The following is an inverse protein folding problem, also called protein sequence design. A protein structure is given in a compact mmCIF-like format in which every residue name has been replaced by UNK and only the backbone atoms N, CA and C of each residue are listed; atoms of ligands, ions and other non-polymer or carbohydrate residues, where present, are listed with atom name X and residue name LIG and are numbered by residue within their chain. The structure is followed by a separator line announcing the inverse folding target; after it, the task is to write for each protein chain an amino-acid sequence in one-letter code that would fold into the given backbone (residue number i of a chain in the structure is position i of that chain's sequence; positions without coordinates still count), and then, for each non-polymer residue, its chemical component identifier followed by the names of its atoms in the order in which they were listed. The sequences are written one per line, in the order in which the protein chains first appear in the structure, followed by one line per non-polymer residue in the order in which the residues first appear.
data_IF_274899489660
#
_entry.id   IF_274899489660
#
_cell.length_a   1.000
_cell.length_b   1.000
_cell.length_c   1.000
_cell.angle_alpha   90.00
_cell.angle_beta   90.00
_cell.angle_gamma   90.00
#
_symmetry.space_group_name_H-M   'P 1'
#
loop_
_entity.id
_entity.type
_entity.pdbx_description
1 polymer ?
#
# COMPACT_ATOMS: atom_id res chain seq x y z
N UNK A 1 -5.50 7.90 10.55
CA UNK A 1 -5.13 6.83 10.12
C UNK A 1 -6.06 5.62 9.44
N UNK A 2 -5.85 5.59 7.64
CA UNK A 2 -6.51 4.77 7.19
C UNK A 2 -5.69 3.54 6.33
N UNK A 3 -5.85 2.37 6.78
CA UNK A 3 -5.42 1.13 6.47
C UNK A 3 -6.18 0.15 5.59
N UNK A 4 -6.00 0.24 4.24
CA UNK A 4 -7.00 -0.08 3.28
C UNK A 4 -7.01 -1.61 3.20
N UNK A 5 -6.46 -2.36 3.38
CA UNK A 5 -6.42 -3.34 3.80
C UNK A 5 -7.20 -4.15 4.78
N UNK A 6 -7.26 -3.73 5.90
CA UNK A 6 -8.33 -4.08 7.08
C UNK A 6 -9.45 -3.37 7.37
N UNK A 7 -9.66 -2.27 6.25
CA UNK A 7 -11.14 -1.61 5.84
C UNK A 7 -11.72 -1.85 4.87
N UNK A 8 -11.15 -2.65 3.68
CA UNK A 8 -11.87 -2.91 2.57
C UNK A 8 -11.96 -2.28 1.32
N UNK A 9 -12.85 -2.40 0.70
CA UNK A 9 -12.86 -1.33 -0.35
C UNK A 9 -12.41 -0.03 -1.08
N UNK A 10 -11.67 0.26 -1.89
CA UNK A 10 -11.03 1.56 -2.04
C UNK A 10 -12.48 2.61 -1.83
N UNK A 11 -13.74 2.74 -2.41
CA UNK A 11 -15.15 3.72 -1.95
C UNK A 11 -14.56 3.88 -0.79
N UNK A 12 -14.67 2.49 -0.05
CA UNK A 12 -14.81 2.59 1.48
C UNK A 12 -13.96 3.61 2.26
N UNK A 13 -12.50 3.30 1.35
CA UNK A 13 -11.14 4.25 1.71
C UNK A 13 -11.81 5.75 2.10
N UNK A 14 -11.90 6.31 0.59
CA UNK A 14 -12.36 7.44 -0.35
C UNK A 14 -13.38 7.99 0.94
N UNK A 15 -14.19 7.55 1.12
CA UNK A 15 -15.59 7.89 2.03
C UNK A 15 -14.99 8.61 3.47
N UNK A 16 -13.66 7.48 3.65
CA UNK A 16 -13.25 8.04 5.19
C UNK A 16 -12.03 8.75 5.26
N UNK A 17 -11.68 9.27 4.36
CA UNK A 17 -10.45 10.03 3.85
C UNK A 17 -11.42 10.94 3.54
N UNK A 18 -12.29 11.19 2.45
CA UNK A 18 -13.36 12.39 2.74
C UNK A 18 -13.80 13.12 4.05
N UNK A 19 -14.93 11.83 5.05
CA UNK A 19 -14.97 12.25 6.08
C UNK A 19 -14.15 12.82 7.14
N UNK A 20 -12.85 12.68 7.15
CA UNK A 20 -11.65 13.34 7.88
C UNK A 20 -11.40 14.71 7.52
N UNK A 21 -11.60 15.17 6.24
CA UNK A 21 -11.06 15.89 5.41
C UNK A 21 -12.62 17.47 5.64
N UNK A 22 -13.46 17.03 5.73
CA UNK A 22 -14.91 17.71 6.52
C UNK A 22 -14.60 18.05 8.03
N UNK A 23 -14.22 16.86 8.98
CA UNK A 23 -14.34 17.32 9.78
C UNK A 23 -12.69 18.06 10.10
N UNK A 24 -11.85 18.62 9.13
CA UNK A 24 -10.46 18.56 9.60
C UNK A 24 -9.37 17.83 9.87
N UNK A 25 -9.62 17.14 10.03
CA UNK A 25 -8.57 15.77 10.30
C UNK A 25 -7.52 15.61 8.95
N UNK A 26 -6.15 15.03 9.29
CA UNK A 26 -5.63 14.45 8.23
C UNK A 26 -5.96 13.44 8.23
N UNK A 27 -6.05 12.68 7.01
CA UNK A 27 -5.81 11.37 6.77
C UNK A 27 -4.71 10.80 6.67
N UNK A 28 -4.21 9.88 6.87
CA UNK A 28 -2.71 8.87 6.21
C UNK A 28 -3.67 7.41 6.02
N UNK A 29 -2.86 7.06 4.63
CA UNK A 29 -2.36 6.15 3.97
C UNK A 29 -1.41 5.53 4.63
N UNK A 30 -1.97 4.02 5.41
CA UNK A 30 -1.05 3.18 6.01
C UNK A 30 -0.57 2.11 5.52
N UNK A 31 0.62 1.35 5.53
CA UNK A 31 0.66 -0.21 5.21
C UNK A 31 0.00 -1.08 6.39
N UNK A 32 -0.15 -2.26 6.11
CA UNK A 32 -0.53 -3.08 6.57
C UNK A 32 -0.02 -4.22 6.62
N UNK A 33 1.39 -3.94 6.11
CA UNK A 33 2.54 -5.04 5.39
C UNK A 33 2.38 -5.93 4.82
N UNK A 34 1.75 -4.84 3.50
CA UNK A 34 1.71 -5.65 2.17
C UNK A 34 2.89 -5.95 1.37
N UNK A 35 2.57 -6.50 0.72
CA UNK A 35 4.19 -6.80 -0.45
C UNK A 35 4.21 -5.55 -1.23
N UNK A 36 5.22 -5.75 -1.97
CA UNK A 36 5.22 -4.23 -2.82
C UNK A 36 4.46 -4.05 -3.75
N UNK A 37 3.67 -4.55 -4.73
CA UNK A 37 2.67 -5.24 -4.81
C UNK A 37 1.34 -3.88 -4.48
N UNK A 38 1.00 -4.53 -3.53
CA UNK A 38 0.18 -3.65 -2.31
C UNK A 38 0.77 -2.07 -2.35
N UNK A 39 1.98 -2.48 -2.10
CA UNK A 39 2.84 -1.31 -1.30
C UNK A 39 2.71 0.06 -2.67
N UNK A 40 2.50 0.04 -3.85
CA UNK A 40 2.84 0.61 -4.75
C UNK A 40 1.75 1.09 -4.68
N UNK A 41 0.36 0.32 -4.72
CA UNK A 41 -1.28 1.45 -4.56
C UNK A 41 -1.34 1.48 -4.08
N UNK A 42 -0.61 1.48 -2.72
CA UNK A 42 -0.63 2.85 -1.62
C UNK A 42 -0.31 3.55 -1.76
N UNK A 43 1.00 3.60 -2.12
CA UNK A 43 1.35 4.69 -2.44
C UNK A 43 0.66 5.84 -3.76
N UNK A 44 0.25 4.68 -4.98
CA UNK A 44 -0.74 5.84 -5.77
C UNK A 44 -1.83 6.00 -5.09
N UNK A 45 -2.49 5.33 -4.25
CA UNK A 45 -3.98 6.40 -3.53
C UNK A 45 -3.43 7.28 -2.17
N UNK A 46 -1.81 7.17 -1.99
CA UNK A 46 -1.79 8.46 -0.97
C UNK A 46 -2.02 9.64 -1.83
N UNK A 47 -0.80 9.85 -3.63
CA UNK A 47 -0.84 10.56 -4.05
C UNK A 47 -2.00 11.15 -4.70
N UNK A 48 -2.88 10.31 -5.05
CA UNK A 48 -4.43 11.08 -5.15
C UNK A 48 -5.10 11.29 -4.47
N UNK A 49 -5.34 10.67 -2.92
CA UNK A 49 -6.37 11.16 -2.12
C UNK A 49 -5.83 12.21 -0.98
N UNK A 50 -4.20 12.08 -0.79
CA UNK A 50 -3.86 12.89 0.32
C UNK A 50 -2.36 12.78 -0.14
N UNK A 51 -2.58 13.95 -1.25
CA UNK A 51 -1.20 14.48 -1.93
C UNK A 51 0.02 15.25 -0.85
N UNK A 52 -0.63 15.98 0.16
CA UNK A 52 -0.14 16.91 0.92
C UNK A 52 0.44 16.28 2.23
N UNK A 53 0.20 14.31 2.81
CA UNK A 53 0.30 14.28 3.56
C UNK A 53 1.42 12.75 3.28
N UNK A 54 2.50 12.90 4.27
CA UNK A 54 3.11 11.74 3.58
C UNK A 54 2.89 10.34 4.41
N UNK A 55 2.85 9.42 3.66
CA UNK A 55 2.19 8.00 4.15
C UNK A 55 2.99 7.25 4.93
N UNK A 56 2.13 6.48 5.86
CA UNK A 56 2.97 5.44 6.67
C UNK A 56 3.44 4.29 5.80
N UNK A 57 4.36 4.13 4.94
CA UNK A 57 4.26 2.68 4.04
C UNK A 57 5.48 2.30 4.29
N UNK A 58 6.52 2.62 5.19
CA UNK A 58 8.08 2.58 5.38
C UNK A 58 7.86 1.10 6.04
N UNK A 59 7.84 -0.13 5.52
CA UNK A 59 7.40 -1.53 5.85
C UNK A 59 8.32 -2.25 4.81
N UNK A 60 8.45 -2.54 3.91
CA UNK A 60 8.93 -2.95 2.81
C UNK A 60 10.11 -3.83 3.04
N UNK A 61 11.46 -3.17 4.18
CA UNK A 61 12.57 -3.51 4.53
C UNK A 61 12.11 -4.68 6.08
N UNK A 62 11.08 -5.42 6.15
CA UNK A 62 10.70 -5.89 7.05
C UNK A 62 10.67 -7.35 6.12
N UNK A 63 10.48 -7.33 4.37
CA UNK A 63 10.41 -8.54 4.15
C UNK A 63 11.65 -8.71 3.46
N UNK A 64 11.83 -10.06 2.74
CA UNK A 64 12.78 -11.01 2.01
C UNK A 64 13.23 -10.31 0.67
N UNK A 65 11.67 -10.24 0.18
CA UNK A 65 11.71 -10.09 -1.44
C UNK A 65 10.55 -9.22 -1.77
N UNK A 66 10.69 -8.70 -3.25
CA UNK A 66 9.24 -7.77 -3.23
C UNK A 66 8.50 -9.26 -4.37
N UNK A 67 7.19 -8.83 -4.39
CA UNK A 67 6.42 -9.38 -5.65
C UNK A 67 5.94 -8.61 -6.35
N UNK A 68 5.98 -9.27 -7.61
CA UNK A 68 4.99 -8.66 -8.94
C UNK A 68 5.61 -6.92 -9.28
N UNK A 69 5.78 -5.86 -8.27
CA UNK A 69 6.10 -4.74 -8.81
C UNK A 69 7.15 -4.65 -7.67
N UNK A 70 8.13 -3.98 -8.29
CA UNK A 70 9.20 -2.92 -6.94
C UNK A 70 8.33 -1.75 -6.77
N UNK A 71 9.30 -1.38 -5.73
CA UNK A 71 9.27 -0.01 -4.81
C UNK A 71 10.21 0.41 -5.54
N UNK A 72 10.28 1.83 -5.64
CA UNK A 72 11.15 2.47 -6.39
C UNK A 72 12.40 2.49 -5.14
N UNK A 73 13.60 2.64 -5.88
CA UNK A 73 14.68 2.81 -5.21
C UNK A 73 14.86 1.20 -4.04
N UNK A 74 14.09 0.34 -3.78
CA UNK A 74 14.15 -0.91 -2.90
C UNK A 74 15.61 -1.75 -4.21
N UNK A 75 16.29 -1.96 -2.99
CA UNK A 75 17.45 -3.89 -3.45
C UNK A 75 16.97 -4.84 -3.38
N UNK A 76 16.32 -5.06 -2.69
CA UNK A 76 15.21 -6.60 -2.44
C UNK A 76 15.07 -7.06 -3.75
N UNK A 77 15.46 -8.66 -3.57
CA UNK A 77 15.09 -9.60 -5.09
C UNK A 77 13.72 -9.17 -5.46
N UNK A 78 13.19 -9.10 -6.63
CA UNK A 78 11.91 -8.97 -7.14
C UNK A 78 11.40 -10.50 -7.98
N UNK A 79 10.51 -10.89 -7.26
CA UNK A 79 10.17 -12.45 -7.66
C UNK A 79 8.77 -12.19 -8.56
N UNK A 80 8.67 -12.96 -9.97
CA UNK A 80 7.70 -12.81 -10.66
C UNK A 80 6.34 -14.22 -10.50
N UNK A 81 5.36 -14.56 -10.94
CA UNK A 81 4.62 -15.35 -11.23
C UNK A 81 5.49 -16.93 -11.66
N UNK A 82 6.66 -16.96 -12.47
CA UNK A 82 7.30 -18.30 -12.37
C UNK A 82 8.15 -18.41 -11.63
N UNK A 83 8.27 -17.71 -10.22
CA UNK A 83 9.50 -18.12 -9.00
C UNK A 83 9.12 -19.61 -8.43
N UNK A 84 9.91 -19.87 -8.34
CA UNK A 84 9.69 -21.19 -7.41
C UNK A 84 8.89 -21.22 -6.24
N UNK A 85 9.33 -19.37 -5.64
CA UNK A 85 8.51 -19.26 -4.38
C UNK A 85 7.14 -18.96 -4.74
N UNK A 86 6.52 -19.18 -5.40
CA UNK A 86 4.82 -18.67 -6.21
C UNK A 86 4.33 -19.87 -6.68
N UNK A 87 3.47 -20.83 -5.84
CA UNK A 87 2.69 -21.72 -5.96
C UNK A 87 1.05 -20.94 -6.62
N UNK A 88 0.60 -21.80 -7.72
CA UNK A 88 -0.62 -21.40 -8.04
C UNK A 88 -1.78 -22.14 -7.79
N UNK A 89 -2.43 -21.43 -7.06
CA UNK A 89 -3.69 -22.37 -6.68
C UNK A 89 -5.09 -22.49 -7.93
N UNK A 90 -4.84 -23.90 -8.26
CA UNK A 90 -6.04 -24.34 -9.23
C UNK A 90 -7.24 -24.76 -8.04
#
# INVERSE_FOLDING_TARGET
MIKPTLIGSLERCIELIDQAHVLGLKAVISSSIESSLGLTQLARMAQQYTPNVTPGLDTLDLMDYQVLRSWKGSTLPLIDLESELITKII
#
